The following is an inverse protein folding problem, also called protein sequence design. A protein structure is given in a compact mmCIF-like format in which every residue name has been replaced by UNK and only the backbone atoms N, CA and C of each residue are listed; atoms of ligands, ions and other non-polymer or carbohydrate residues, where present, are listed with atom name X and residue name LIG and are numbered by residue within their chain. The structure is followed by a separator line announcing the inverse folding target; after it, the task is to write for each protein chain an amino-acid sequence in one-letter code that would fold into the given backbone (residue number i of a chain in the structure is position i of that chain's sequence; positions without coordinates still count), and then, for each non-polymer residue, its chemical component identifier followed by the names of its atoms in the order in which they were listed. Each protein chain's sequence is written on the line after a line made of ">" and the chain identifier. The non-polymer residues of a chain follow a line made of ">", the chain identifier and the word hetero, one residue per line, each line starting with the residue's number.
data_IF_865755037721
#
_entry.id   IF_865755037721
#
_cell.length_a   1.000
_cell.length_b   1.000
_cell.length_c   1.000
_cell.angle_alpha   90.00
_cell.angle_beta   90.00
_cell.angle_gamma   90.00
#
_symmetry.space_group_name_H-M   'P 1'
#
loop_
_entity.id
_entity.type
_entity.pdbx_description
1 polymer ?
#
# COMPACT_ATOMS: atom_id res chain seq x y z
N UNK A 1 -1.96 -12.99 14.42
CA UNK A 1 -0.76 -11.74 13.44
C UNK A 1 -1.14 -12.33 11.93
N UNK A 2 -0.96 -11.42 11.25
CA UNK A 2 -1.44 -11.46 10.20
C UNK A 2 0.07 -10.59 9.56
N UNK A 3 0.23 -11.51 8.59
CA UNK A 3 1.33 -11.48 7.73
C UNK A 3 1.10 -10.93 6.58
N UNK A 4 2.22 -9.93 7.00
CA UNK A 4 2.39 -8.52 5.70
C UNK A 4 3.04 -8.76 4.88
N UNK A 5 2.86 -9.50 3.19
CA UNK A 5 3.60 -9.87 2.79
C UNK A 5 3.95 -8.43 2.20
N UNK A 6 5.61 -8.37 1.55
CA UNK A 6 5.91 -6.91 0.80
C UNK A 6 6.65 -7.26 -0.53
N UNK A 7 6.18 -6.67 -1.53
CA UNK A 7 6.59 -6.57 -2.70
C UNK A 7 8.06 -6.21 -3.04
N UNK A 8 8.97 -6.65 -4.22
CA UNK A 8 9.89 -6.22 -4.13
C UNK A 8 9.99 -5.32 -5.07
N UNK A 9 11.16 -4.29 -5.45
CA UNK A 9 11.25 -3.42 -6.66
C UNK A 9 10.96 -4.27 -7.96
N UNK A 10 10.73 -4.13 -8.81
CA UNK A 10 11.24 -4.39 -10.23
C UNK A 10 12.53 -4.85 -10.19
N UNK A 11 13.31 -3.93 -10.52
CA UNK A 11 14.83 -3.90 -10.52
C UNK A 11 15.43 -5.37 -9.87
N UNK A 12 14.57 -4.79 -8.14
CA UNK A 12 15.36 -6.29 -7.10
C UNK A 12 14.99 -7.65 -7.50
N UNK A 13 13.64 -7.32 -8.02
CA UNK A 13 12.65 -8.76 -8.75
C UNK A 13 13.54 -9.22 -9.84
N UNK A 14 13.80 -9.03 -10.65
CA UNK A 14 14.99 -9.51 -12.08
C UNK A 14 16.31 -9.42 -11.39
N UNK A 15 16.66 -9.31 -10.51
CA UNK A 15 18.17 -9.66 -9.80
C UNK A 15 17.95 -10.80 -9.33
N UNK A 16 16.72 -11.50 -8.17
CA UNK A 16 16.29 -12.52 -7.82
C UNK A 16 16.01 -13.24 -8.69
N UNK A 17 15.51 -13.25 -9.48
CA UNK A 17 14.90 -14.16 -10.66
C UNK A 17 15.99 -14.79 -11.37
N UNK A 18 17.13 -14.39 -11.60
CA UNK A 18 18.75 -14.62 -12.39
C UNK A 18 19.70 -15.15 -11.62
N UNK A 19 19.35 -15.45 -10.12
CA UNK A 19 20.22 -16.23 -9.20
C UNK A 19 20.17 -17.69 -9.26
N UNK A 20 21.16 -18.08 -9.80
CA UNK A 20 21.43 -19.50 -9.71
C UNK A 20 20.87 -20.15 -7.87
N UNK A 21 20.69 -21.58 -7.87
CA UNK A 21 20.97 -22.31 -6.94
C UNK A 21 21.89 -22.49 -6.45
N UNK A 22 21.59 -22.10 -5.22
CA UNK A 22 22.61 -21.69 -4.20
C UNK A 22 23.42 -20.56 -4.40
N UNK A 23 23.52 -19.98 -4.62
CA UNK A 23 23.88 -18.04 -5.08
C UNK A 23 23.06 -17.09 -4.06
N UNK A 24 24.05 -16.49 -3.85
CA UNK A 24 23.36 -15.27 -2.65
C UNK A 24 23.58 -14.34 -3.31
N UNK A 25 22.78 -12.41 -3.07
CA UNK A 25 22.91 -11.49 -3.60
C UNK A 25 22.81 -10.83 -1.80
N UNK A 26 23.83 -9.58 -2.31
CA UNK A 26 23.13 -8.59 -0.77
C UNK A 26 22.22 -7.85 -1.62
N UNK A 27 21.53 -7.46 -0.67
CA UNK A 27 20.17 -6.46 -0.98
C UNK A 27 20.28 -5.54 0.24
N UNK A 28 20.39 -4.11 0.20
CA UNK A 28 20.25 -2.95 1.37
C UNK A 28 18.63 -2.76 0.72
N UNK A 29 17.71 -2.24 1.79
CA UNK A 29 16.64 -1.40 2.13
C UNK A 29 16.37 -1.54 3.74
N UNK A 30 15.59 0.08 3.80
CA UNK A 30 15.33 0.26 4.74
C UNK A 30 16.33 0.31 5.88
N UNK A 31 17.83 1.02 5.38
CA UNK A 31 18.74 1.23 6.43
C UNK A 31 19.52 0.13 6.89
N UNK A 32 18.78 -1.14 6.33
CA UNK A 32 19.30 -3.05 6.92
C UNK A 32 19.69 -3.39 5.54
N UNK A 33 21.18 -4.29 5.62
CA UNK A 33 21.48 -5.36 5.24
C UNK A 33 21.02 -6.65 5.40
N UNK A 34 20.41 -6.95 3.99
CA UNK A 34 20.03 -8.20 3.86
C UNK A 34 21.16 -9.24 2.92
N UNK A 35 20.98 -10.57 3.20
CA UNK A 35 21.46 -11.64 2.25
C UNK A 35 20.10 -12.27 2.13
N UNK A 36 19.67 -12.33 0.09
CA UNK A 36 19.22 -13.09 -0.37
C UNK A 36 19.94 -14.17 -1.01
N UNK A 37 19.08 -15.80 -0.91
CA UNK A 37 19.56 -16.83 -1.20
C UNK A 37 18.52 -18.00 -1.68
N UNK A 38 18.73 -18.17 -3.05
CA UNK A 38 18.02 -18.84 -3.53
C UNK A 38 18.70 -20.31 -3.90
N UNK A 39 17.84 -21.35 -3.00
CA UNK A 39 18.49 -22.87 -1.88
C UNK A 39 17.75 -23.46 -3.20
N UNK A 40 16.67 -23.07 -3.78
CA UNK A 40 16.32 -24.56 -4.82
C UNK A 40 15.39 -23.00 -5.67
N UNK A 41 14.93 -24.31 -6.91
CA UNK A 41 14.01 -23.11 -8.27
C UNK A 41 13.15 -22.73 -7.83
N UNK A 42 12.20 -22.97 -6.48
CA UNK A 42 11.27 -22.69 -5.87
C UNK A 42 11.29 -21.77 -4.41
N UNK A 43 12.52 -22.16 -3.84
CA UNK A 43 12.85 -21.78 -2.66
C UNK A 43 13.97 -20.58 -2.44
N UNK A 44 13.22 -19.62 -1.96
CA UNK A 44 14.24 -18.12 -1.68
C UNK A 44 13.84 -17.55 -0.45
N UNK A 45 15.25 -17.14 -0.09
CA UNK A 45 14.92 -17.07 1.49
C UNK A 45 15.66 -15.24 1.43
N UNK A 46 15.01 -14.55 2.75
CA UNK A 46 15.78 -13.13 2.80
C UNK A 46 16.33 -12.90 3.99
N UNK A 47 17.38 -13.45 4.80
CA UNK A 47 18.10 -13.34 5.67
C UNK A 47 18.70 -11.87 6.30
N UNK A 48 18.33 -11.51 7.31
CA UNK A 48 18.66 -9.92 7.76
C UNK A 48 20.37 -10.75 8.25
N UNK A 49 21.02 -9.89 8.13
CA UNK A 49 22.27 -10.36 8.69
C UNK A 49 22.92 -9.93 10.00
N UNK A 50 22.32 -8.98 10.69
CA UNK A 50 22.68 -8.79 11.70
C UNK A 50 21.67 -9.79 12.82
N UNK A 51 20.51 -9.65 12.26
CA UNK A 51 20.11 -10.76 13.60
C UNK A 51 19.62 -12.10 13.09
N UNK A 52 20.24 -12.62 11.89
CA UNK A 52 19.90 -14.03 11.29
C UNK A 52 18.61 -13.81 11.26
N UNK A 53 17.57 -13.14 11.19
CA UNK A 53 15.80 -13.76 11.22
C UNK A 53 15.98 -13.51 9.23
N UNK A 54 15.16 -15.16 8.82
CA UNK A 54 14.54 -15.37 7.69
C UNK A 54 13.59 -15.28 7.51
N UNK A 55 12.94 -14.62 6.31
CA UNK A 55 11.64 -14.58 5.48
C UNK A 55 11.69 -15.10 4.53
N UNK A 56 10.44 -16.10 3.84
CA UNK A 56 10.51 -16.68 2.71
C UNK A 56 10.02 -15.85 1.55
N UNK A 57 10.67 -15.62 0.71
CA UNK A 57 10.50 -14.96 -0.97
C UNK A 57 9.38 -16.10 -1.61
N UNK A 58 8.56 -15.58 -2.08
CA UNK A 58 7.34 -15.85 -2.92
C UNK A 58 7.56 -15.41 -4.22
N UNK A 59 7.37 -16.00 -5.44
CA UNK A 59 7.25 -15.09 -6.41
C UNK A 59 5.59 -16.00 -7.22
N UNK A 60 4.83 -14.70 -7.42
CA UNK A 60 3.37 -14.62 -8.21
C UNK A 60 3.43 -14.66 -9.51
N UNK A 61 3.45 -15.83 -10.11
CA UNK A 61 3.15 -16.02 -11.70
C UNK A 61 1.69 -15.73 -11.89
N UNK A 62 1.36 -14.95 -12.18
CA UNK A 62 -0.13 -14.21 -13.21
C UNK A 62 0.16 -14.98 -14.25
N UNK A 63 -1.00 -15.93 -14.12
CA UNK A 63 -1.27 -16.87 -14.91
C UNK A 63 -2.56 -16.24 -16.17
N UNK A 64 -1.64 -15.64 -17.29
CA UNK A 64 -2.47 -15.06 -18.18
C UNK A 64 -3.32 -15.81 -18.92
N UNK A 65 -4.62 -15.54 -18.43
CA UNK A 65 -5.85 -16.11 -18.83
C UNK A 65 -5.67 -15.43 -20.49
N UNK A 66 -5.26 -16.25 -21.42
CA UNK A 66 -5.99 -16.21 -23.10
C UNK A 66 -7.19 -16.08 -22.77
N UNK A 67 -7.93 -15.18 -23.13
CA UNK A 67 -9.01 -14.44 -23.76
C UNK A 67 -9.28 -13.20 -24.21
N UNK A 68 -9.13 -13.18 -25.83
CA UNK A 68 -9.42 -12.18 -26.69
C UNK A 68 -10.66 -11.25 -26.60
N UNK A 69 -10.43 -9.91 -26.68
CA UNK A 69 -11.75 -9.28 -26.85
C UNK A 69 -13.14 -9.28 -26.32
N UNK A 70 -13.58 -8.74 -25.28
CA UNK A 70 -14.61 -8.38 -24.90
C UNK A 70 -14.67 -7.52 -23.40
N UNK A 71 -15.20 -6.03 -23.84
CA UNK A 71 -15.30 -5.40 -23.01
C UNK A 71 -15.82 -5.54 -21.29
N UNK A 72 -15.38 -4.33 -20.68
CA UNK A 72 -16.18 -4.14 -19.24
C UNK A 72 -16.05 -5.15 -18.05
N UNK A 73 -15.23 -5.38 -17.49
CA UNK A 73 -15.37 -4.60 -15.76
C UNK A 73 -14.19 -4.86 -15.31
N UNK A 74 -13.48 -3.87 -14.94
CA UNK A 74 -12.15 -3.90 -13.81
C UNK A 74 -12.63 -3.99 -12.73
N UNK A 75 -12.96 -5.35 -11.79
CA UNK A 75 -12.66 -5.42 -10.72
C UNK A 75 -11.44 -5.08 -10.06
N UNK A 76 -11.16 -4.06 -10.50
CA UNK A 76 -10.16 -3.46 -9.82
C UNK A 76 -10.78 -2.81 -8.19
N UNK A 77 -10.35 -4.36 -7.05
CA UNK A 77 -10.32 -4.01 -5.87
C UNK A 77 -8.91 -2.74 -5.30
N UNK A 78 -9.46 -1.60 -6.10
CA UNK A 78 -8.17 -0.70 -6.25
C UNK A 78 -8.96 0.12 -4.49
N UNK A 79 -8.36 -0.06 -3.62
CA UNK A 79 -8.67 0.95 -2.36
C UNK A 79 -8.44 2.26 -3.50
N UNK A 80 -9.08 2.95 -3.99
CA UNK A 80 -8.90 4.07 -4.65
C UNK A 80 -9.21 5.28 -3.59
N UNK A 81 -8.09 5.76 -2.78
CA UNK A 81 -7.01 6.58 -1.63
C UNK A 81 -7.85 7.83 -1.58
N UNK A 82 -8.53 8.31 -3.12
CA UNK A 82 -9.24 9.39 -3.53
C UNK A 82 -10.89 9.52 -3.41
N UNK A 83 -11.25 8.33 -2.78
CA UNK A 83 -12.78 8.46 -2.48
C UNK A 83 -13.22 8.81 -1.16
N UNK A 84 -13.79 9.43 -1.08
CA UNK A 84 -14.78 9.57 0.15
C UNK A 84 -14.65 8.36 1.40
N UNK A 85 -14.52 8.86 2.45
CA UNK A 85 -14.19 7.96 3.79
C UNK A 85 -15.46 7.53 3.87
N UNK A 86 -16.52 8.77 3.89
CA UNK A 86 -18.01 8.29 4.37
C UNK A 86 -19.13 7.45 3.06
N UNK A 87 -18.60 7.87 2.17
CA UNK A 87 -19.92 7.65 0.87
C UNK A 87 -19.35 6.39 -0.06
N UNK A 88 -17.45 6.54 0.12
CA UNK A 88 -16.88 5.12 -0.55
C UNK A 88 -17.46 5.62 -2.06
N UNK A 89 -17.65 6.56 -2.48
CA UNK A 89 -18.58 7.05 -3.78
C UNK A 89 -18.21 8.16 -4.40
N UNK A 90 -18.03 9.29 -4.19
CA UNK A 90 -17.51 10.37 -4.53
C UNK A 90 -16.08 11.09 -3.71
N UNK A 91 -15.37 11.52 -5.05
CA UNK A 91 -14.14 12.00 -4.95
C UNK A 91 -14.19 13.14 -3.71
N UNK A 92 -12.63 12.76 -2.90
CA UNK A 92 -12.60 13.94 -1.64
C UNK A 92 -12.44 15.06 -2.19
N UNK A 93 -13.15 16.36 -1.67
CA UNK A 93 -13.09 17.64 -1.78
C UNK A 93 -12.49 18.57 -0.77
N UNK A 94 -12.92 18.39 0.57
CA UNK A 94 -12.95 18.83 1.59
C UNK A 94 -11.91 18.67 3.03
N UNK A 95 -11.41 19.47 3.22
CA UNK A 95 -10.40 18.91 4.25
C UNK A 95 -10.90 19.38 5.55
N UNK A 96 -11.46 18.35 6.56
CA UNK A 96 -11.66 18.79 7.67
C UNK A 96 -10.86 19.22 8.89
N UNK A 97 -11.60 20.30 9.78
CA UNK A 97 -10.45 21.06 10.78
C UNK A 97 -11.00 20.81 11.81
N UNK A 98 -10.04 20.59 12.95
CA UNK A 98 -8.73 20.84 12.97
C UNK A 98 -7.81 20.14 12.66
N UNK A 99 -7.87 19.00 11.77
CA UNK A 99 -7.21 17.87 12.17
C UNK A 99 -6.68 17.98 10.42
N UNK A 100 -6.63 18.83 9.35
CA UNK A 100 -6.31 19.02 8.53
C UNK A 100 -6.34 17.52 7.09
N UNK A 101 -7.27 16.55 7.95
CA UNK A 101 -7.61 15.27 7.02
C UNK A 101 -8.57 15.97 5.87
N UNK A 102 -7.88 15.70 4.39
CA UNK A 102 -8.39 15.07 3.01
C UNK A 102 -8.95 14.26 3.00
N UNK A 103 -10.14 14.26 3.99
CA UNK A 103 -11.00 12.62 4.06
C UNK A 103 -12.38 12.63 3.23
N UNK A 104 -13.08 13.57 3.38
CA UNK A 104 -14.81 13.81 3.27
C UNK A 104 -14.61 14.32 1.96
N UNK A 105 -16.13 14.26 1.04
CA UNK A 105 -16.99 14.97 0.12
C UNK A 105 -17.48 16.07 -0.19
N UNK A 106 -18.12 16.53 -0.73
CA UNK A 106 -19.14 17.85 -0.68
C UNK A 106 -20.48 17.19 -0.41
N UNK A 107 -20.90 16.25 -1.15
CA UNK A 107 -21.87 16.20 -0.66
C UNK A 107 -22.38 15.57 0.80
N UNK A 108 -21.53 14.94 1.74
CA UNK A 108 -21.77 14.61 2.93
C UNK A 108 -21.87 16.20 3.83
N UNK A 109 -20.61 16.74 3.69
CA UNK A 109 -20.78 18.23 3.98
C UNK A 109 -22.09 19.41 4.01
N UNK A 110 -22.52 18.88 2.29
CA UNK A 110 -23.73 19.65 2.32
C UNK A 110 -25.12 18.67 2.94
N UNK A 111 -24.83 17.25 3.38
CA UNK A 111 -26.10 16.11 4.03
C UNK A 111 -25.89 17.21 5.46
N UNK A 112 -24.91 17.35 6.27
CA UNK A 112 -24.89 17.89 7.44
C UNK A 112 -24.94 19.39 7.91
N UNK A 113 -24.90 19.58 6.59
CA UNK A 113 -25.46 21.39 6.62
C UNK A 113 -26.85 21.42 6.96
N UNK A 114 -27.25 20.18 7.52
CA UNK A 114 -28.88 20.22 8.18
C UNK A 114 -28.91 20.08 9.26
N UNK A 115 -27.98 19.64 10.38
CA UNK A 115 -27.47 19.75 11.08
C UNK A 115 -25.95 19.79 11.89
N UNK A 116 -26.20 21.05 12.88
CA UNK A 116 -25.38 21.40 13.52
C UNK A 116 -23.70 20.43 13.41
N UNK A 117 -22.41 20.90 12.71
CA UNK A 117 -21.43 20.27 12.82
C UNK A 117 -20.28 20.76 14.09
N UNK A 118 -21.25 20.47 15.83
CA UNK A 118 -20.77 20.61 16.60
C UNK A 118 -20.50 18.85 17.11
N UNK A 119 -21.20 17.94 17.01
CA UNK A 119 -21.21 17.14 17.67
C UNK A 119 -20.25 15.43 16.35
N UNK A 120 -19.37 15.68 16.04
CA UNK A 120 -18.51 14.74 15.13
C UNK A 120 -17.27 14.39 16.10
N UNK A 121 -17.03 15.30 16.91
CA UNK A 121 -15.45 15.14 17.59
C UNK A 121 -15.76 13.90 19.22
N UNK A 122 -16.71 13.81 19.24
CA UNK A 122 -17.06 12.89 20.37
C UNK A 122 -17.41 11.45 20.06
N UNK A 123 -17.60 10.71 19.07
CA UNK A 123 -17.55 9.19 18.84
C UNK A 123 -16.98 8.45 17.84
N UNK A 124 -16.23 8.90 17.06
CA UNK A 124 -15.21 8.86 15.74
C UNK A 124 -13.56 8.38 16.45
N UNK A 125 -13.54 7.35 17.41
CA UNK A 125 -11.92 6.97 17.69
C UNK A 125 -11.59 6.32 16.08
N UNK A 126 -11.40 6.95 15.01
CA UNK A 126 -10.74 6.93 13.76
C UNK A 126 -9.47 6.93 14.05
N UNK A 127 -8.85 5.39 14.39
CA UNK A 127 -7.11 5.41 15.18
C UNK A 127 -6.99 5.57 13.45
N UNK A 128 -6.38 6.59 13.01
CA UNK A 128 -5.89 6.84 11.63
C UNK A 128 -3.90 6.43 12.09
N UNK A 129 -3.67 5.36 10.97
CA UNK A 129 -2.42 5.52 11.12
C UNK A 129 -1.83 5.44 10.14
N UNK A 130 -0.41 6.81 10.60
CA UNK A 130 0.16 7.46 9.48
C UNK A 130 1.49 6.79 9.30
N UNK A 131 1.71 6.86 8.13
CA UNK A 131 2.74 5.99 7.33
C UNK A 131 3.59 7.55 7.03
N UNK A 132 5.05 7.63 7.88
CA UNK A 132 5.96 9.18 8.43
C UNK A 132 6.61 9.73 7.13
N UNK A 133 6.02 9.63 5.61
CA UNK A 133 6.26 10.52 4.52
C UNK A 133 5.14 11.06 3.76
N UNK A 134 4.39 12.01 4.38
CA UNK A 134 4.15 12.92 3.37
C UNK A 134 4.07 14.15 3.35
N UNK A 135 5.07 15.18 3.39
CA UNK A 135 5.50 16.54 3.29
C UNK A 135 4.58 17.07 1.63
N UNK A 136 3.07 17.30 2.84
CA UNK A 136 2.70 18.48 1.62
C UNK A 136 3.55 20.01 1.22
N UNK A 137 4.68 19.91 0.07
CA UNK A 137 4.75 21.57 -0.10
C UNK A 137 3.78 22.32 -0.41
N UNK A 138 3.50 23.43 0.34
CA UNK A 138 2.01 24.27 -0.22
C UNK A 138 2.56 24.93 -1.41
N UNK A 139 3.00 25.31 -2.64
CA UNK A 139 2.96 26.17 -3.44
C UNK A 139 1.69 26.68 -3.97
N UNK A 140 1.44 28.21 -3.44
CA UNK A 140 0.45 28.71 -3.51
C UNK A 140 -0.55 28.08 -4.64
N UNK A 141 -2.27 28.52 -4.72
CA UNK A 141 -3.22 29.11 -5.37
C UNK A 141 -3.66 30.07 -4.87
#
# INVERSE_FOLDING_TARGET
>A
MKYLWQDFPEASAKDIDELKNNEFMKYYAHGKYYKITKVTANETYQENIKTRKRRPIRKIIEKSSNKDTSKNKKNENLYNIDLCVVCIDKQRTHIVCPCFHFCICQAVVKASTSVQFVELQSKIQIRFFFPKNIFFNLKQI
#
